data_IF_015000941306
#
_entry.id   IF_015000941306
#
_cell.length_a   1.000
_cell.length_b   1.000
_cell.length_c   1.000
_cell.angle_alpha   90.00
_cell.angle_beta   90.00
_cell.angle_gamma   90.00
#
_symmetry.space_group_name_H-M   'P 1'
#
loop_
_entity.id
_entity.type
_entity.pdbx_description
1 polymer ?
#
# COMPACT_ATOMS: atom_id res chain seq x y z
N UNK A 1 26.94 8.84 21.31
CA UNK A 1 25.98 8.43 19.97
C UNK A 1 25.54 10.17 19.23
N UNK A 2 25.97 9.35 17.64
CA UNK A 2 25.77 10.56 16.88
C UNK A 2 24.10 11.15 16.75
N UNK A 3 23.82 11.81 16.19
CA UNK A 3 22.42 12.61 15.83
C UNK A 3 21.69 11.67 15.12
N UNK A 4 22.53 11.18 14.10
CA UNK A 4 21.68 9.92 13.00
C UNK A 4 21.55 8.66 13.83
N UNK A 5 22.10 8.58 14.46
CA UNK A 5 22.14 6.99 15.65
C UNK A 5 20.34 7.36 16.45
N UNK A 6 20.51 8.73 17.18
CA UNK A 6 19.71 8.97 18.03
C UNK A 6 18.46 9.24 16.84
N UNK A 7 18.06 9.90 15.90
CA UNK A 7 16.75 10.07 15.21
C UNK A 7 16.86 8.62 14.74
N UNK A 8 17.12 7.32 14.43
CA UNK A 8 16.80 6.63 13.99
C UNK A 8 16.36 5.45 15.03
N UNK A 9 17.05 5.55 16.22
CA UNK A 9 16.12 4.69 17.30
C UNK A 9 15.37 5.51 17.90
N UNK A 10 15.23 7.03 17.36
CA UNK A 10 13.51 7.51 18.05
C UNK A 10 12.69 7.08 17.30
N UNK A 11 13.15 7.01 15.65
CA UNK A 11 12.01 6.82 14.59
C UNK A 11 11.70 5.87 15.12
N UNK A 12 12.21 4.42 15.20
CA UNK A 12 12.38 3.10 15.94
C UNK A 12 11.05 2.98 16.85
N UNK A 13 11.10 3.68 17.54
CA UNK A 13 10.60 3.38 19.05
C UNK A 13 9.54 3.96 18.65
N UNK A 14 8.71 5.31 17.72
CA UNK A 14 7.67 5.42 17.17
C UNK A 14 7.00 4.50 16.44
N UNK A 15 7.48 3.75 15.52
CA UNK A 15 7.10 3.02 14.95
C UNK A 15 6.52 1.56 15.98
N UNK A 16 7.32 1.26 16.84
CA UNK A 16 6.93 0.05 17.56
C UNK A 16 5.71 0.34 18.59
N UNK A 17 5.60 1.83 18.79
CA UNK A 17 4.61 2.27 19.39
C UNK A 17 3.35 2.33 18.31
N UNK A 18 3.07 2.72 17.37
CA UNK A 18 2.30 2.99 16.37
C UNK A 18 2.14 1.41 16.59
N UNK A 19 2.52 -0.05 16.26
CA UNK A 19 2.16 -1.20 15.84
C UNK A 19 1.71 -2.51 17.13
N UNK A 20 1.41 -1.37 18.20
CA UNK A 20 0.67 -1.78 19.80
C UNK A 20 -0.62 -1.62 19.12
N UNK A 21 -1.33 -0.95 18.92
CA UNK A 21 -2.54 -0.36 18.66
C UNK A 21 -3.28 -0.77 17.38
N UNK A 22 -3.79 -1.98 17.44
CA UNK A 22 -4.90 -2.24 16.12
C UNK A 22 -5.86 -1.12 15.82
N UNK A 23 -5.75 -1.15 14.01
CA UNK A 23 -6.80 0.17 13.35
C UNK A 23 -7.37 -0.74 12.75
N UNK A 24 -8.77 0.53 12.73
CA UNK A 24 -10.04 -0.03 11.95
C UNK A 24 -9.85 -0.45 10.96
N UNK A 25 -8.98 -0.07 10.18
CA UNK A 25 -8.75 -0.19 9.05
C UNK A 25 -7.88 -0.20 8.03
N UNK A 26 -7.63 -0.54 6.89
CA UNK A 26 -6.15 -0.10 6.03
C UNK A 26 -6.40 1.04 5.24
N UNK A 27 -5.41 2.49 6.04
CA UNK A 27 -5.74 3.30 5.20
C UNK A 27 -4.31 4.21 5.87
N UNK A 28 -4.42 5.43 5.71
CA UNK A 28 -3.73 6.46 6.26
C UNK A 28 -4.43 7.68 6.74
N UNK A 29 -3.29 8.03 7.78
CA UNK A 29 -3.74 9.31 8.68
C UNK A 29 -3.63 10.45 7.76
N UNK A 30 -4.82 11.25 8.47
CA UNK A 30 -4.50 12.81 7.87
C UNK A 30 -4.59 13.48 9.10
N UNK A 31 -4.35 15.00 9.35
CA UNK A 31 -4.72 16.02 10.26
C UNK A 31 -5.72 16.67 9.48
N UNK A 32 -6.68 17.55 10.39
CA UNK A 32 -7.97 18.33 9.74
C UNK A 32 -7.47 19.52 10.43
N UNK A 33 -8.38 20.20 10.17
CA UNK A 33 -8.29 21.53 10.66
C UNK A 33 -7.99 22.23 11.90
N UNK A 34 -9.02 21.34 12.82
CA UNK A 34 -8.50 21.47 13.97
C UNK A 34 -7.37 20.62 14.92
N UNK A 35 -6.64 19.55 14.20
CA UNK A 35 -5.28 19.10 14.50
C UNK A 35 -5.64 17.98 15.26
N UNK A 36 -7.06 17.64 14.65
CA UNK A 36 -7.34 16.38 14.89
C UNK A 36 -6.21 15.10 13.87
N UNK A 37 -6.28 13.86 14.70
CA UNK A 37 -5.88 12.76 13.71
C UNK A 37 -6.54 12.03 13.22
N UNK A 38 -7.04 11.60 11.64
CA UNK A 38 -8.04 11.10 11.69
C UNK A 38 -7.57 9.89 10.25
N UNK A 39 -7.93 8.38 10.40
CA UNK A 39 -7.91 7.74 9.44
C UNK A 39 -8.74 7.36 8.18
N UNK A 40 -8.26 8.31 7.71
CA UNK A 40 -9.14 8.98 6.25
C UNK A 40 -9.04 9.50 4.85
N UNK A 41 -7.57 8.74 4.82
CA UNK A 41 -6.72 8.74 3.32
C UNK A 41 -6.29 7.43 2.99
N UNK A 42 -6.37 6.98 1.75
CA UNK A 42 -6.34 6.04 1.13
C UNK A 42 -4.50 5.34 1.52
N UNK A 43 -4.25 4.32 1.88
CA UNK A 43 -2.42 3.97 2.22
C UNK A 43 -1.64 4.31 1.07
N UNK A 44 -0.51 4.65 2.15
CA UNK A 44 0.37 5.78 1.46
C UNK A 44 1.56 5.36 0.98
N UNK A 45 1.60 3.77 0.22
CA UNK A 45 2.62 3.21 -0.87
C UNK A 45 3.83 3.82 -1.35
N UNK A 46 4.88 3.76 -1.04
CA UNK A 46 6.17 4.45 -2.42
C UNK A 46 5.47 4.41 -3.96
N UNK A 47 5.16 3.07 -3.72
CA UNK A 47 4.58 2.40 -5.56
C UNK A 47 3.49 3.28 -6.27
N UNK A 48 2.53 3.21 -4.89
CA UNK A 48 0.87 4.20 -5.00
C UNK A 48 1.54 5.94 -5.72
N UNK A 49 2.35 6.23 -4.67
CA UNK A 49 3.06 7.48 -4.80
C UNK A 49 3.54 7.80 -6.51
N UNK A 50 4.29 7.31 -6.41
CA UNK A 50 5.20 6.87 -7.83
C UNK A 50 4.45 7.11 -9.12
N UNK A 51 3.61 6.33 -9.20
CA UNK A 51 2.36 5.82 -10.37
C UNK A 51 1.35 7.17 -10.51
N UNK A 52 1.02 7.62 -9.30
CA UNK A 52 0.32 8.89 -9.13
C UNK A 52 0.88 10.12 -9.97
N UNK A 53 2.52 10.29 -9.53
CA UNK A 53 2.98 11.46 -10.44
C UNK A 53 3.76 10.87 -11.78
N UNK A 54 3.52 9.76 -12.42
CA UNK A 54 3.69 9.50 -13.28
C UNK A 54 2.21 9.54 -14.29
N UNK A 55 1.74 10.20 -14.07
CA UNK A 55 0.31 10.33 -14.07
C UNK A 55 -0.26 8.95 -14.62
N UNK A 56 -0.30 7.97 -13.78
CA UNK A 56 -0.55 6.25 -14.37
C UNK A 56 -2.06 6.41 -13.63
N UNK A 57 -3.34 5.72 -13.98
CA UNK A 57 -4.26 5.89 -13.02
C UNK A 57 -4.20 5.02 -12.17
N UNK A 58 -4.36 5.29 -10.58
CA UNK A 58 -4.27 4.11 -9.38
C UNK A 58 -5.75 3.93 -9.27
N UNK A 59 -7.21 4.20 -9.71
CA UNK A 59 -7.87 3.57 -9.49
C UNK A 59 -8.48 3.90 -7.88
N UNK A 60 -7.64 4.50 -6.82
CA UNK A 60 -8.03 4.44 -5.46
C UNK A 60 -8.26 6.08 -5.32
N UNK A 61 -9.40 6.26 -4.92
CA UNK A 61 -9.94 7.57 -4.29
C UNK A 61 -8.88 7.90 -3.41
N UNK A 62 -8.53 9.10 -2.97
CA UNK A 62 -8.11 9.75 -1.92
C UNK A 62 -8.72 9.36 -0.21
N UNK A 63 -9.77 9.27 -0.49
CA UNK A 63 -10.51 8.65 0.90
C UNK A 63 -10.93 7.48 1.00
N UNK A 64 -10.59 6.54 0.43
CA UNK A 64 -10.90 5.26 0.42
C UNK A 64 -10.12 4.40 1.22
N UNK A 65 -10.40 3.39 2.09
CA UNK A 65 -10.01 2.84 3.51
C UNK A 65 -10.71 1.92 3.40
N UNK A 66 -9.90 0.56 3.57
CA UNK A 66 -9.97 -0.71 3.62
C UNK A 66 -10.28 -1.05 4.71
N UNK A 67 -11.70 -1.85 4.95
CA UNK A 67 -12.12 -2.89 6.11
C UNK A 67 -11.97 -4.17 5.62
N UNK A 68 -11.50 -4.39 4.86
CA UNK A 68 -10.75 -6.24 4.54
C UNK A 68 -9.37 -6.35 3.76
N UNK A 69 -8.25 -6.93 4.39
CA UNK A 69 -7.07 -7.22 3.06
C UNK A 69 -7.13 -7.27 1.49
N UNK A 70 -7.80 -8.18 1.50
CA UNK A 70 -8.24 -8.40 -0.34
C UNK A 70 -8.87 -7.71 -0.53
N UNK A 71 -9.37 -6.41 -0.24
CA UNK A 71 -9.89 -5.28 -1.00
C UNK A 71 -8.63 -4.23 -1.10
N UNK A 72 -7.70 -4.26 -0.38
CA UNK A 72 -6.83 -3.54 -0.37
C UNK A 72 -5.55 -4.27 -1.48
N UNK A 73 -5.27 -5.31 -1.51
CA UNK A 73 -4.68 -5.97 -2.01
C UNK A 73 -5.00 -6.15 -3.51
N UNK A 74 -6.24 -6.24 -3.95
CA UNK A 74 -6.66 -6.24 -5.25
C UNK A 74 -6.91 -4.69 -5.91
N UNK A 75 -7.33 -3.60 -5.13
CA UNK A 75 -6.55 -2.30 -5.38
C UNK A 75 -5.12 -2.24 -6.20
N UNK A 76 -4.41 -2.68 -4.92
CA UNK A 76 -2.71 -3.34 -5.36
C UNK A 76 -2.74 -3.49 -6.86
N UNK A 77 -3.36 -4.71 -7.06
CA UNK A 77 -2.61 -5.05 -8.25
C UNK A 77 -3.56 -4.62 -9.53
N UNK A 78 -4.77 -3.92 -8.89
CA UNK A 78 -5.35 -3.04 -10.02
C UNK A 78 -4.38 -1.88 -10.57
N UNK A 79 -3.70 -1.19 -9.66
CA UNK A 79 -2.76 0.07 -10.31
C UNK A 79 -1.24 -0.29 -10.78
N UNK A 80 -0.95 -2.01 -10.22
CA UNK A 80 -0.15 -1.99 -11.03
C UNK A 80 -0.18 -2.78 -12.46
N UNK A 81 -0.97 -3.31 -12.70
CA UNK A 81 -1.59 -3.61 -14.49
C UNK A 81 -1.84 -2.32 -15.18
N UNK A 82 -2.43 -0.92 -14.15
CA UNK A 82 -2.46 0.20 -14.81
C UNK A 82 -0.91 0.71 -15.43
N UNK A 83 0.08 0.50 -14.34
CA UNK A 83 1.41 0.45 -14.93
C UNK A 83 1.84 -0.13 -15.88
N UNK A 84 1.65 -1.37 -16.06
CA UNK A 84 2.15 -1.81 -17.77
C UNK A 84 1.23 -1.16 -19.18
N UNK A 85 0.14 -0.75 -18.28
CA UNK A 85 -0.76 -0.69 -19.57
C UNK A 85 -0.74 1.25 -19.84
N UNK A 86 -0.20 2.23 -18.92
CA UNK A 86 -0.06 3.60 -19.35
C UNK A 86 1.45 3.83 -19.17
N UNK A 87 2.33 3.02 -18.71
CA UNK A 87 3.62 3.56 -18.72
C UNK A 87 4.45 2.85 -19.81
N UNK A 88 4.65 3.28 -21.00
CA UNK A 88 5.08 3.30 -22.15
C UNK A 88 6.60 2.50 -21.84
N UNK A 89 7.09 2.75 -21.42
CA UNK A 89 8.74 2.08 -20.63
C UNK A 89 8.34 1.05 -19.80
N UNK A 90 7.37 0.35 -19.32
CA UNK A 90 7.24 -0.25 -18.28
C UNK A 90 7.94 -2.07 -18.42
N UNK A 91 8.72 -1.84 -19.68
CA UNK A 91 8.90 -3.43 -19.58
C UNK A 91 10.46 -2.77 -20.50
N UNK A 92 11.65 -3.77 -20.24
CA UNK A 92 12.83 -3.79 -20.59
C UNK A 92 12.82 -4.40 -22.14
N UNK A 93 12.40 -5.63 -22.18
CA UNK A 93 12.10 -6.40 -23.16
C UNK A 93 10.56 -7.58 -23.11
N UNK A 94 10.50 -8.13 -24.09
CA UNK A 94 9.89 -8.83 -24.36
C UNK A 94 9.68 -10.01 -22.84
N UNK A 95 10.40 -10.59 -22.61
CA UNK A 95 10.71 -11.66 -21.27
C UNK A 95 10.54 -10.93 -19.85
N UNK A 96 11.04 -9.38 -19.77
CA UNK A 96 10.80 -8.57 -18.44
C UNK A 96 9.13 -8.59 -18.65
N UNK A 97 8.52 -7.82 -19.79
CA UNK A 97 7.11 -8.13 -20.19
C UNK A 97 6.46 -9.77 -19.76
N UNK A 98 6.60 -10.66 -20.14
CA UNK A 98 5.95 -11.77 -19.45
C UNK A 98 6.03 -12.13 -18.21
N UNK A 99 7.56 -11.76 -17.82
CA UNK A 99 7.46 -12.13 -16.42
C UNK A 99 6.40 -11.01 -15.57
N UNK A 100 6.62 -9.92 -15.83
CA UNK A 100 5.63 -8.87 -14.96
C UNK A 100 3.90 -9.22 -14.50
N UNK A 101 3.84 -9.49 -16.06
CA UNK A 101 2.41 -9.73 -16.78
C UNK A 101 2.31 -11.72 -15.87
N UNK A 102 3.01 -12.02 -16.08
CA UNK A 102 2.93 -13.76 -14.99
C UNK A 102 3.10 -13.77 -13.93
N UNK A 103 4.10 -12.80 -13.49
CA UNK A 103 3.27 -12.13 -11.41
C UNK A 103 2.45 -12.07 -11.07
N UNK A 104 2.14 -10.76 -11.85
CA UNK A 104 0.54 -9.89 -11.56
C UNK A 104 -0.99 -10.86 -11.64
N UNK A 105 -0.43 -11.80 -12.49
CA UNK A 105 -1.49 -13.14 -12.56
C UNK A 105 -1.21 -14.17 -11.69
N UNK A 106 -0.45 -14.63 -11.17
CA UNK A 106 -0.10 -15.59 -10.33
C UNK A 106 -0.41 -14.73 -9.12
N UNK A 107 -0.05 -13.52 -8.51
CA UNK A 107 -0.38 -12.94 -7.33
C UNK A 107 -1.83 -13.03 -7.44
N UNK A 108 -2.33 -12.91 -8.58
CA UNK A 108 -4.12 -12.64 -8.26
C UNK A 108 -4.77 -13.56 -7.88
N UNK A 109 -3.86 -15.15 -8.79
CA UNK A 109 -4.59 -16.25 -8.53
C UNK A 109 -4.26 -16.88 -7.12
N UNK A 110 -3.92 -16.80 -6.55
CA UNK A 110 -3.03 -17.17 -5.20
C UNK A 110 -3.29 -16.27 -3.96
N UNK A 111 -3.75 -15.22 -4.39
CA UNK A 111 -4.40 -14.53 -2.97
C UNK A 111 -5.25 -15.16 -2.54
N UNK A 112 -6.33 -15.38 -2.86
CA UNK A 112 -7.12 -16.32 -1.69
C UNK A 112 -6.49 -16.96 -0.44
N UNK A 113 -5.42 -17.74 -1.10
CA UNK A 113 -4.53 -18.83 -0.20
C UNK A 113 -3.19 -18.00 1.29
N UNK A 114 -3.03 -16.53 0.59
CA UNK A 114 -1.90 -15.87 1.05
C UNK A 114 -3.31 -14.81 2.02
N UNK A 115 -4.09 -14.32 2.27
CA UNK A 115 -5.31 -14.04 2.74
C UNK A 115 -6.07 -15.12 3.54
N UNK A 116 -5.88 -15.19 5.09
CA UNK A 116 -5.95 -15.71 5.80
C UNK A 116 -7.41 -15.25 6.22
N UNK A 117 -8.83 -15.99 6.58
CA UNK A 117 -10.03 -15.94 6.70
C UNK A 117 -10.31 -15.50 7.88
N UNK A 118 -8.93 -15.81 9.22
CA UNK A 118 -9.71 -15.19 10.03
C UNK A 118 -9.15 -14.30 10.27
N UNK A 119 -8.25 -13.35 9.91
CA UNK A 119 -7.68 -12.18 10.13
C UNK A 119 -8.02 -11.37 9.10
N UNK A 120 -9.11 -11.13 7.83
CA UNK A 120 -9.55 -10.80 6.66
C UNK A 120 -9.83 -9.00 6.99
N UNK A 121 -10.74 -8.99 8.18
CA UNK A 121 -10.75 -7.90 8.61
C UNK A 121 -9.80 -7.26 9.74
N UNK A 122 -8.98 -7.46 10.01
CA UNK A 122 -7.53 -6.99 10.89
C UNK A 122 -7.20 -8.36 11.90
N UNK A 123 -6.54 -8.03 13.14
CA UNK A 123 -5.82 -6.45 13.44
C UNK A 123 -5.52 -6.40 12.30
N UNK A 124 -5.42 -4.84 12.04
CA UNK A 124 -4.23 -4.28 11.34
C UNK A 124 -3.30 -3.26 11.98
N UNK A 125 -2.05 -3.39 11.35
CA UNK A 125 -1.35 -2.95 12.12
C UNK A 125 -0.08 -2.07 11.33
N UNK A 126 0.35 -1.32 11.89
CA UNK A 126 1.56 0.18 11.02
C UNK A 126 2.64 -0.63 10.50
#
# INVERSE_FOLDING_TARGET
MTVRQTLFRDLSRVMLSLTRVPQPRIGSWTIDSEGLIHLTNRPLTLRLHEFENLGIPTGIDRKTTYVTSEAYFRDTLFYHDNRIRYQPNSMNDEEDGRSQMANLAMTRTILSDYTSRDVHHGPFFF
#
